data_IF_185254226788
#
_entry.id   IF_185254226788
#
_cell.length_a   1.000
_cell.length_b   1.000
_cell.length_c   1.000
_cell.angle_alpha   90.00
_cell.angle_beta   90.00
_cell.angle_gamma   90.00
#
_symmetry.space_group_name_H-M   'P 1'
#
loop_
_entity.id
_entity.type
_entity.pdbx_description
1 polymer ?
#
# COMPACT_ATOMS: atom_id res chain seq x y z
N UNK A 1 -3.95 -9.77 0.45
CA UNK A 1 -2.55 -8.74 1.55
C UNK A 1 -1.91 -8.13 0.45
N UNK A 2 -1.61 -6.73 1.09
CA UNK A 2 -1.75 -6.01 0.41
C UNK A 2 0.33 -5.31 0.25
N UNK A 3 0.95 -5.27 -0.94
CA UNK A 3 2.40 -4.29 0.15
C UNK A 3 2.26 -2.97 -0.19
N UNK A 4 2.31 -1.95 0.51
CA UNK A 4 2.02 -0.52 0.11
C UNK A 4 3.20 0.07 0.73
N UNK A 5 3.73 0.97 -0.33
CA UNK A 5 5.04 1.70 -0.64
C UNK A 5 4.37 3.36 0.26
N UNK A 6 5.13 3.86 1.03
CA UNK A 6 5.09 4.90 1.92
C UNK A 6 6.18 5.75 1.65
N UNK A 7 5.87 7.39 1.76
CA UNK A 7 6.77 8.27 1.10
C UNK A 7 7.88 8.40 2.83
N UNK A 8 8.87 9.58 2.89
CA UNK A 8 8.83 10.26 3.60
C UNK A 8 7.70 11.00 4.79
N UNK A 9 6.70 11.10 4.15
CA UNK A 9 5.68 12.41 4.38
C UNK A 9 4.90 11.55 4.80
N UNK A 10 4.45 10.12 5.10
CA UNK A 10 3.74 9.48 5.12
C UNK A 10 2.75 9.05 4.37
N UNK A 11 2.59 9.76 3.12
CA UNK A 11 1.77 9.61 1.69
C UNK A 11 2.04 7.79 0.79
N UNK A 12 0.85 7.16 0.69
CA UNK A 12 0.91 6.10 0.31
C UNK A 12 1.30 6.35 -1.19
N UNK A 13 2.59 6.08 -2.00
CA UNK A 13 3.35 5.86 -3.01
C UNK A 13 2.84 5.16 -4.07
N UNK A 14 2.61 3.67 -3.53
CA UNK A 14 2.35 2.60 -4.19
C UNK A 14 1.08 1.91 -3.23
N UNK A 15 0.64 0.74 -3.89
CA UNK A 15 -0.26 -0.04 -3.61
C UNK A 15 -0.66 -1.42 -4.29
N UNK A 16 0.38 -2.59 -4.03
CA UNK A 16 0.50 -3.81 -4.57
C UNK A 16 -0.42 -4.96 -4.35
N UNK A 17 -1.16 -5.50 -4.78
CA UNK A 17 -2.13 -7.14 -4.33
C UNK A 17 -1.10 -8.03 -4.49
N UNK A 18 -0.86 -8.75 -3.31
CA UNK A 18 0.34 -9.90 -3.00
C UNK A 18 0.05 -11.30 -3.43
N UNK A 19 -1.43 -11.13 -3.18
CA UNK A 19 -2.45 -12.68 -3.39
C UNK A 19 -3.63 -12.35 -4.14
N UNK A 20 -4.24 -13.37 -4.57
CA UNK A 20 -5.42 -13.09 -5.38
C UNK A 20 -6.52 -12.51 -4.77
N UNK A 21 -7.20 -13.35 -3.93
CA UNK A 21 -7.93 -12.41 -3.04
C UNK A 21 -7.75 -10.80 -2.70
N UNK A 22 -6.58 -10.21 -2.73
CA UNK A 22 -6.58 -9.12 -2.97
C UNK A 22 -6.48 -8.31 -3.79
N UNK A 23 -6.34 -8.66 -5.15
CA UNK A 23 -6.26 -8.31 -6.61
C UNK A 23 -7.85 -8.54 -6.58
N UNK A 24 -8.44 -9.02 -5.92
CA UNK A 24 -9.84 -9.80 -6.71
C UNK A 24 -10.62 -8.73 -5.95
N UNK A 25 -10.45 -8.67 -4.30
CA UNK A 25 -10.95 -7.51 -3.77
C UNK A 25 -11.08 -6.21 -4.36
N UNK A 26 -9.59 -5.83 -4.70
CA UNK A 26 -9.06 -4.32 -5.02
C UNK A 26 -9.88 -3.12 -4.35
N UNK A 27 -10.66 -3.22 -5.49
CA UNK A 27 -12.00 -2.45 -5.92
C UNK A 27 -13.01 -2.24 -4.61
N UNK A 28 -13.05 -3.12 -4.31
CA UNK A 28 -14.13 -3.04 -3.05
C UNK A 28 -13.61 -2.54 -1.78
N UNK A 29 -11.97 -2.02 -1.34
CA UNK A 29 -11.89 -2.06 -0.61
C UNK A 29 -11.38 -0.69 -0.65
N UNK A 30 -11.40 0.16 0.22
CA UNK A 30 -11.36 2.13 0.49
C UNK A 30 -9.33 2.43 -0.20
N UNK A 31 -8.76 0.89 0.13
CA UNK A 31 -7.36 1.14 0.15
C UNK A 31 -7.09 1.55 -1.62
N UNK A 32 -7.28 1.59 -2.68
CA UNK A 32 -7.53 2.38 -3.65
C UNK A 32 -7.45 3.83 -4.11
N UNK A 33 -8.10 4.25 -3.10
CA UNK A 33 -8.76 5.28 -2.74
C UNK A 33 -7.56 6.36 -2.30
N UNK A 34 -6.60 5.77 -1.57
CA UNK A 34 -5.45 6.31 -0.42
C UNK A 34 -4.67 6.51 -1.54
N UNK A 35 -4.38 5.87 -2.36
CA UNK A 35 -3.48 6.26 -3.20
C UNK A 35 -2.95 7.72 -3.59
N UNK A 36 -1.95 8.21 -3.05
CA UNK A 36 -1.62 9.66 -3.37
C UNK A 36 -1.31 9.82 -4.72
N UNK A 37 -1.74 10.04 -6.14
CA UNK A 37 -1.58 10.08 -7.38
C UNK A 37 -0.86 11.65 -7.58
N UNK A 38 -1.09 12.34 -6.89
CA UNK A 38 -0.11 13.96 -6.85
C UNK A 38 1.23 13.43 -6.50
N UNK A 39 1.60 13.01 -5.84
CA UNK A 39 3.26 12.92 -5.22
C UNK A 39 3.65 11.25 -6.40
N UNK A 40 2.81 10.81 -7.13
CA UNK A 40 3.17 9.82 -8.35
C UNK A 40 4.15 10.42 -9.41
N UNK A 41 3.79 11.85 -9.98
CA UNK A 41 4.90 12.68 -10.55
C UNK A 41 6.39 12.75 -10.14
N UNK A 42 6.63 12.89 -8.83
CA UNK A 42 7.69 13.21 -8.35
C UNK A 42 8.79 11.37 -8.53
N UNK A 43 8.47 11.32 -9.78
CA UNK A 43 9.56 10.58 -10.08
C UNK A 43 10.73 10.56 -10.41
N UNK A 44 11.77 11.57 -9.68
CA UNK A 44 13.11 11.42 -9.68
C UNK A 44 13.82 12.03 -8.19
N UNK A 45 15.10 11.76 -8.19
CA UNK A 45 15.04 12.14 -7.24
C UNK A 45 15.21 11.35 -5.51
N UNK A 46 16.12 10.03 -5.76
CA UNK A 46 16.40 9.99 -4.10
C UNK A 46 15.11 9.46 -2.77
N UNK A 47 13.94 9.64 -3.35
CA UNK A 47 13.31 9.79 -1.83
C UNK A 47 12.60 7.94 -1.51
N UNK A 48 13.42 7.95 -0.25
CA UNK A 48 13.42 6.75 0.20
C UNK A 48 11.88 6.18 1.34
N UNK A 49 11.50 4.78 1.01
CA UNK A 49 9.83 4.43 1.01
C UNK A 49 10.26 3.23 2.50
N UNK A 50 9.27 3.38 3.07
CA UNK A 50 9.02 2.62 4.13
C UNK A 50 7.99 1.94 3.29
N UNK A 51 8.20 0.21 3.76
CA UNK A 51 7.32 -0.75 2.76
C UNK A 51 6.59 -1.44 4.47
N UNK A 52 5.28 -1.82 4.08
CA UNK A 52 4.55 -1.82 4.96
C UNK A 52 2.94 -3.57 4.40
N UNK A 53 3.55 -4.05 5.00
CA UNK A 53 2.47 -5.58 4.57
C UNK A 53 0.72 -4.63 5.46
N UNK A 54 -0.02 -5.14 4.60
CA UNK A 54 -1.53 -4.78 5.02
C UNK A 54 -2.28 -5.68 4.86
N UNK A 55 -2.86 -5.61 5.71
CA UNK A 55 -3.96 -7.34 5.04
C UNK A 55 -5.11 -6.87 6.22
N UNK A 56 -6.49 -6.85 4.91
CA UNK A 56 -7.52 -6.39 5.71
C UNK A 56 -8.59 -8.04 5.50
N UNK A 57 -9.03 -7.89 7.16
CA UNK A 57 -9.70 -8.86 7.40
C UNK A 57 -11.13 -9.50 6.70
N UNK A 58 -12.35 -10.27 6.80
CA UNK A 58 -13.45 -9.90 6.65
C UNK A 58 -14.20 -9.47 7.46
N UNK A 59 -13.69 -9.23 8.51
CA UNK A 59 -14.35 -9.00 9.92
C UNK A 59 -14.11 -7.70 9.41
N UNK A 60 -13.32 -6.51 8.31
CA UNK A 60 -13.30 -4.70 8.69
C UNK A 60 -11.86 -4.65 9.24
N UNK A 61 -11.27 -5.95 10.03
CA UNK A 61 -9.91 -5.01 10.68
C UNK A 61 -8.86 -4.87 9.70
N UNK A 62 -8.28 -3.90 9.90
CA UNK A 62 -7.19 -3.40 8.98
C UNK A 62 -5.80 -3.74 10.01
N UNK A 63 -4.95 -4.77 9.49
CA UNK A 63 -3.49 -5.15 10.30
C UNK A 63 -2.64 -4.84 9.16
N UNK A 64 -1.42 -3.70 10.38
CA UNK A 64 -0.51 -3.10 9.34
C UNK A 64 0.91 -3.63 10.35
N UNK A 65 1.93 -3.98 9.21
CA UNK A 65 3.05 -4.60 9.79
C UNK A 65 4.31 -3.90 9.19
N UNK A 66 5.37 -3.81 9.47
CA UNK A 66 6.87 -3.06 8.90
C UNK A 66 6.97 -4.38 7.92
N UNK A 67 6.91 -4.53 6.23
CA UNK A 67 7.47 -5.59 5.53
C UNK A 67 9.32 -5.33 6.01
N UNK A 68 9.63 -6.80 6.60
CA UNK A 68 11.06 -7.17 7.25
C UNK A 68 11.81 -7.81 5.61
N UNK A 69 11.03 -7.94 4.53
CA UNK A 69 12.01 -8.73 3.47
C UNK A 69 11.64 -10.33 4.18
N UNK A 70 11.84 -10.78 2.99
CA UNK A 70 11.64 -12.59 2.88
C UNK A 70 12.83 -12.98 3.17
#
# INVERSE_FOLDING_TARGET
MFQVRVNGDGAIANLEPMNEPAQYYRQQTPLPKLLNTANSEVTSQKQSFAIFRVVMTPTGVLEVSPWSGW
#
